data_IF_290666479970
#
_entry.id   IF_290666479970
#
_cell.length_a   1.000
_cell.length_b   1.000
_cell.length_c   1.000
_cell.angle_alpha   90.00
_cell.angle_beta   90.00
_cell.angle_gamma   90.00
#
_symmetry.space_group_name_H-M   'P 1'
#
loop_
_entity.id
_entity.type
_entity.pdbx_description
1 polymer ?
#
# COMPACT_ATOMS: atom_id res chain seq x y z
N UNK A 1 -27.28 -27.57 -37.96
CA UNK A 1 -27.59 -28.26 -37.26
C UNK A 1 -26.94 -28.24 -35.88
N UNK A 2 -26.95 -27.16 -35.04
CA UNK A 2 -27.72 -27.07 -34.18
C UNK A 2 -27.26 -28.14 -32.86
N UNK A 3 -26.41 -27.23 -32.00
CA UNK A 3 -26.89 -25.74 -30.86
C UNK A 3 -25.87 -25.33 -30.25
N UNK A 4 -26.04 -23.35 -30.07
CA UNK A 4 -25.88 -22.82 -29.38
C UNK A 4 -26.39 -22.64 -28.17
N UNK A 5 -26.25 -22.44 -27.14
CA UNK A 5 -26.83 -21.66 -26.16
C UNK A 5 -25.95 -21.54 -24.75
N UNK A 6 -25.70 -20.30 -24.20
CA UNK A 6 -25.43 -19.62 -23.15
C UNK A 6 -25.01 -20.14 -22.00
N UNK A 7 -23.82 -19.33 -21.16
CA UNK A 7 -23.52 -18.23 -20.89
C UNK A 7 -24.48 -18.38 -18.79
N UNK A 8 -24.38 -18.78 -18.06
CA UNK A 8 -24.47 -18.36 -16.58
C UNK A 8 -23.42 -19.14 -15.87
N UNK A 9 -22.88 -18.21 -14.43
CA UNK A 9 -22.84 -17.19 -13.74
C UNK A 9 -23.40 -17.74 -12.07
N UNK A 10 -22.00 -17.28 -11.76
CA UNK A 10 -22.21 -17.15 -10.04
C UNK A 10 -22.51 -18.15 -9.16
N UNK A 11 -21.66 -18.54 -8.53
CA UNK A 11 -21.67 -19.59 -7.29
C UNK A 11 -20.59 -19.64 -6.34
N UNK A 12 -20.05 -18.09 -6.23
CA UNK A 12 -19.24 -18.18 -4.46
C UNK A 12 -19.73 -17.62 -3.41
N UNK A 13 -20.10 -18.26 -2.10
CA UNK A 13 -20.24 -17.47 -0.80
C UNK A 13 -21.21 -18.84 0.16
N UNK A 14 -20.48 -18.60 1.19
CA UNK A 14 -20.94 -19.13 2.57
C UNK A 14 -20.45 -20.61 2.19
N UNK A 15 -19.31 -20.99 2.87
CA UNK A 15 -19.34 -21.98 4.29
C UNK A 15 -18.62 -21.44 5.89
N UNK A 16 -19.13 -20.70 6.51
CA UNK A 16 -18.80 -20.22 7.84
C UNK A 16 -19.83 -19.72 8.80
N UNK A 17 -20.73 -20.45 9.24
CA UNK A 17 -21.41 -19.61 10.51
C UNK A 17 -22.39 -20.99 10.72
N UNK A 18 -21.87 -21.53 12.09
CA UNK A 18 -22.50 -23.10 12.52
C UNK A 18 -22.01 -22.84 13.78
N UNK A 19 -22.41 -23.22 15.11
CA UNK A 19 -22.21 -23.84 16.67
C UNK A 19 -21.77 -21.90 17.06
N UNK A 20 -22.96 -21.37 17.88
CA UNK A 20 -23.72 -21.90 19.04
C UNK A 20 -22.92 -21.07 20.44
N UNK A 21 -23.56 -20.65 20.63
CA UNK A 21 -25.34 -20.41 21.40
C UNK A 21 -25.08 -20.69 22.80
N UNK A 22 -24.87 -20.37 23.86
CA UNK A 22 -25.31 -20.45 25.25
C UNK A 22 -25.26 -19.19 25.85
N UNK A 23 -26.70 -19.08 26.22
CA UNK A 23 -26.83 -17.95 26.92
C UNK A 23 -27.02 -18.46 28.92
N UNK A 24 -26.36 -17.96 30.13
CA UNK A 24 -27.08 -17.91 30.99
C UNK A 24 -26.32 -16.79 31.75
N UNK A 25 -27.62 -16.64 32.60
CA UNK A 25 -27.79 -15.46 32.86
C UNK A 25 -27.16 -15.09 34.43
N UNK A 26 -26.89 -13.84 35.15
CA UNK A 26 -26.56 -13.93 36.91
C UNK A 26 -27.08 -12.33 36.93
N UNK A 27 -28.20 -12.36 38.01
CA UNK A 27 -28.72 -11.85 38.73
C UNK A 27 -27.78 -10.01 39.02
N UNK A 28 -28.76 -9.41 38.92
CA UNK A 28 -28.18 -7.67 39.95
C UNK A 28 -27.93 -7.64 40.71
N UNK A 29 -26.56 -6.90 40.79
CA UNK A 29 -26.68 -6.20 42.48
C UNK A 29 -26.59 -4.82 41.91
N UNK A 30 -27.21 -3.94 43.17
CA UNK A 30 -27.61 -2.27 43.33
C UNK A 30 -25.80 -1.83 43.02
N UNK A 31 -25.37 -0.93 42.18
CA UNK A 31 -24.02 -0.50 41.72
C UNK A 31 -24.32 0.48 43.03
N UNK A 32 -23.35 0.87 43.67
CA UNK A 32 -22.75 1.96 44.88
C UNK A 32 -22.32 3.05 43.37
N UNK A 33 -23.35 3.96 43.77
CA UNK A 33 -23.08 5.25 42.87
C UNK A 33 -21.62 6.07 44.00
N UNK A 34 -20.69 5.70 42.96
CA UNK A 34 -18.99 6.24 43.40
C UNK A 34 -19.46 7.90 42.70
N UNK A 35 -19.00 9.13 43.48
CA UNK A 35 -19.29 10.04 43.07
C UNK A 35 -18.49 10.17 42.07
N UNK A 36 -19.00 10.98 40.11
CA UNK A 36 -18.41 11.06 39.39
C UNK A 36 -17.31 12.20 39.47
N UNK A 37 -16.28 11.38 39.53
CA UNK A 37 -14.73 12.08 38.91
C UNK A 37 -14.84 13.18 37.94
N UNK A 38 -14.10 14.65 38.14
CA UNK A 38 -14.44 15.59 37.21
C UNK A 38 -14.06 15.25 35.63
N UNK A 39 -14.99 15.21 34.95
CA UNK A 39 -14.56 15.17 33.19
C UNK A 39 -13.86 16.08 33.00
N UNK A 40 -12.49 15.69 33.35
CA UNK A 40 -11.61 16.08 32.39
C UNK A 40 -11.75 16.50 30.99
N UNK A 41 -12.01 17.93 30.88
CA UNK A 41 -12.36 18.25 29.06
C UNK A 41 -11.95 17.66 28.54
N UNK A 42 -12.75 16.92 27.49
CA UNK A 42 -12.51 16.39 26.36
C UNK A 42 -11.24 16.44 25.77
N UNK A 43 -10.94 17.92 25.65
CA UNK A 43 -9.74 18.63 25.06
C UNK A 43 -8.55 18.56 25.58
N UNK A 44 -8.47 18.41 26.92
CA UNK A 44 -7.33 18.26 27.92
C UNK A 44 -7.30 16.83 27.65
N UNK A 45 -8.21 16.12 27.09
CA UNK A 45 -7.51 14.65 27.12
C UNK A 45 -7.00 14.31 25.35
N UNK A 46 -7.65 14.49 24.80
CA UNK A 46 -6.74 14.92 23.34
C UNK A 46 -5.51 15.38 23.11
N UNK A 47 -5.52 16.71 23.56
CA UNK A 47 -4.35 17.19 24.13
C UNK A 47 -2.84 16.27 24.41
N UNK A 48 -3.67 15.96 25.99
CA UNK A 48 -2.60 14.75 26.73
C UNK A 48 -1.90 13.66 25.58
N UNK A 49 -3.48 13.10 24.92
CA UNK A 49 -2.74 11.98 23.51
C UNK A 49 -2.25 12.75 22.82
N UNK A 50 -2.11 13.66 21.76
CA UNK A 50 -1.17 13.96 21.19
C UNK A 50 0.06 14.81 21.26
N UNK A 51 0.16 14.99 22.56
CA UNK A 51 1.62 15.17 23.06
C UNK A 51 2.51 13.70 23.48
N UNK A 52 1.87 12.88 23.73
CA UNK A 52 1.86 11.28 24.04
C UNK A 52 2.57 10.58 22.92
N UNK A 53 2.29 11.03 21.37
CA UNK A 53 1.97 10.71 20.25
C UNK A 53 3.08 11.24 19.47
N UNK A 54 3.06 11.95 19.14
CA UNK A 54 4.38 13.11 18.91
C UNK A 54 6.08 12.73 19.69
N UNK A 55 5.15 12.81 21.10
CA UNK A 55 7.10 11.96 21.39
C UNK A 55 7.12 10.20 21.29
N UNK A 56 6.18 9.53 20.96
CA UNK A 56 6.52 7.99 20.65
C UNK A 56 6.71 8.46 19.20
N UNK A 57 6.16 9.20 18.55
CA UNK A 57 6.48 8.99 16.84
C UNK A 57 8.19 9.73 16.83
N UNK A 58 8.73 10.53 17.52
CA UNK A 58 10.23 11.61 17.95
C UNK A 58 10.90 10.14 18.68
N UNK A 59 10.50 9.35 19.45
CA UNK A 59 11.37 8.71 20.39
C UNK A 59 11.63 7.20 19.47
N UNK A 60 10.70 6.95 18.48
CA UNK A 60 10.96 5.78 17.82
C UNK A 60 11.46 6.29 16.18
N UNK A 61 11.76 7.64 16.14
CA UNK A 61 12.17 8.30 14.72
C UNK A 61 11.54 7.61 13.48
N UNK A 62 9.80 7.46 14.01
CA UNK A 62 8.63 6.94 13.22
C UNK A 62 8.86 7.87 11.43
N UNK A 63 9.21 7.83 10.54
CA UNK A 63 8.90 8.77 9.25
C UNK A 63 7.26 8.61 9.54
N UNK A 64 7.34 10.00 8.92
CA UNK A 64 5.81 10.69 8.49
C UNK A 64 5.84 10.64 6.95
N UNK A 65 4.59 10.58 6.01
CA UNK A 65 4.61 10.60 4.89
C UNK A 65 3.41 12.09 4.58
N UNK A 66 3.80 12.38 3.82
CA UNK A 66 3.09 14.33 4.16
C UNK A 66 2.49 14.24 2.83
N UNK A 67 0.81 13.75 2.67
CA UNK A 67 0.33 14.43 1.20
C UNK A 67 -0.99 15.44 1.50
N UNK A 68 -0.81 15.73 0.20
CA UNK A 68 -2.03 16.57 0.09
C UNK A 68 -3.23 16.12 0.01
N UNK A 69 -3.82 15.76 1.33
CA UNK A 69 -4.95 15.43 2.03
C UNK A 69 -5.52 14.07 2.06
N UNK A 70 -6.23 13.00 2.14
CA UNK A 70 -6.02 11.72 2.33
C UNK A 70 -5.80 10.59 1.16
N UNK A 71 -5.38 11.06 0.26
CA UNK A 71 -5.07 10.22 -0.94
C UNK A 71 -4.38 10.98 -1.61
N UNK A 72 -3.17 9.78 -2.56
CA UNK A 72 -2.05 10.57 -3.47
C UNK A 72 -0.75 9.79 -2.96
N UNK A 73 -0.23 10.77 -3.88
CA UNK A 73 1.53 10.41 -3.64
C UNK A 73 1.77 11.68 -2.94
N UNK A 74 3.08 11.46 -1.65
CA UNK A 74 3.08 11.32 -0.74
C UNK A 74 4.04 12.82 -1.46
N UNK A 75 3.73 14.14 -0.78
CA UNK A 75 4.72 15.50 -1.09
C UNK A 75 6.12 15.74 -0.72
N UNK A 76 5.62 14.61 0.28
CA UNK A 76 7.79 14.75 0.86
C UNK A 76 7.47 13.41 2.26
N UNK A 77 8.51 13.40 2.75
CA UNK A 77 9.16 12.13 3.91
C UNK A 77 9.75 13.12 4.42
N UNK A 78 9.54 12.95 6.08
CA UNK A 78 9.94 13.75 7.20
C UNK A 78 10.18 12.76 8.18
N UNK A 79 11.16 13.01 9.24
CA UNK A 79 10.98 12.00 10.67
C UNK A 79 11.09 13.38 11.95
N UNK A 80 10.41 13.53 12.16
CA UNK A 80 10.04 13.86 13.82
C UNK A 80 11.21 14.08 14.70
N UNK A 81 11.72 15.84 15.17
CA UNK A 81 12.74 15.53 15.80
C UNK A 81 12.71 16.15 17.03
N UNK A 82 11.33 17.02 17.41
CA UNK A 82 11.24 17.74 18.12
C UNK A 82 9.74 18.13 18.21
N UNK A 83 8.91 18.61 19.67
CA UNK A 83 7.47 18.98 19.37
C UNK A 83 7.51 19.96 20.53
N UNK A 84 7.16 21.23 20.32
CA UNK A 84 6.97 22.10 21.14
C UNK A 84 5.73 23.17 20.54
N UNK A 85 5.69 24.29 21.38
CA UNK A 85 4.15 25.19 21.06
C UNK A 85 3.77 25.63 19.41
N UNK A 86 4.77 25.43 18.79
CA UNK A 86 4.55 25.80 17.72
C UNK A 86 4.35 24.70 16.88
N UNK A 87 4.55 22.96 17.29
CA UNK A 87 4.16 22.32 16.63
C UNK A 87 5.21 20.95 16.52
N UNK A 88 5.27 20.26 15.33
CA UNK A 88 6.15 19.31 15.61
C UNK A 88 7.09 19.32 14.37
N UNK A 89 8.49 19.82 14.80
CA UNK A 89 9.33 20.40 14.16
C UNK A 89 10.16 18.60 13.22
N UNK A 90 9.89 18.36 12.00
CA UNK A 90 10.60 17.71 10.99
C UNK A 90 11.73 17.70 10.05
N UNK A 91 12.85 16.67 10.10
CA UNK A 91 13.62 16.89 9.11
C UNK A 91 13.12 16.34 7.97
N UNK A 92 13.28 16.77 6.76
CA UNK A 92 12.99 16.47 5.74
C UNK A 92 14.22 15.71 4.87
N UNK A 93 13.59 14.03 5.10
CA UNK A 93 14.76 12.70 4.01
C UNK A 93 14.76 13.11 2.86
N UNK A 94 14.47 14.29 1.97
CA UNK A 94 14.79 13.90 0.82
C UNK A 94 14.55 15.58 0.46
N UNK A 95 15.41 16.36 0.02
CA UNK A 95 15.33 18.06 0.06
C UNK A 95 14.80 18.31 -1.59
N UNK A 96 14.96 17.17 -2.58
CA UNK A 96 14.37 17.89 -3.77
C UNK A 96 12.51 17.38 -3.51
N UNK A 97 12.02 16.82 -2.13
CA UNK A 97 10.84 16.63 -1.68
C UNK A 97 10.28 17.88 -1.63
N UNK A 98 11.12 18.66 -1.21
CA UNK A 98 10.25 19.83 -0.22
C UNK A 98 9.42 21.07 -1.75
N UNK A 99 9.44 20.25 -3.05
CA UNK A 99 8.69 21.19 -4.07
C UNK A 99 7.46 21.01 -4.25
N UNK A 100 6.33 21.69 -2.85
CA UNK A 100 4.91 21.62 -2.57
C UNK A 100 4.39 21.82 -1.41
N UNK A 101 5.56 21.73 -0.36
CA UNK A 101 5.40 21.61 0.76
C UNK A 101 5.41 23.24 1.02
N UNK A 102 4.19 24.29 1.25
CA UNK A 102 4.54 25.63 1.94
C UNK A 102 3.48 25.67 3.10
N UNK A 103 3.83 27.05 3.57
CA UNK A 103 3.34 27.71 4.60
C UNK A 103 1.61 27.77 4.29
N UNK A 104 0.89 27.45 5.05
CA UNK A 104 -0.59 27.59 5.21
C UNK A 104 -1.24 26.11 4.22
N UNK A 105 0.10 25.29 3.95
CA UNK A 105 -0.63 24.44 3.04
C UNK A 105 -1.43 23.22 4.11
N UNK A 106 -2.76 22.17 4.24
CA UNK A 106 -2.97 21.49 4.95
C UNK A 106 -2.24 20.18 4.42
N UNK A 107 -2.12 19.32 4.74
CA UNK A 107 -1.68 18.29 5.06
C UNK A 107 -1.94 16.66 5.63
N UNK A 108 -2.21 15.76 5.02
CA UNK A 108 -2.43 14.32 6.07
C UNK A 108 -1.30 13.96 6.32
N UNK A 109 -0.60 13.75 7.49
CA UNK A 109 0.84 12.85 7.88
C UNK A 109 -0.02 11.59 7.96
N UNK A 110 0.76 10.65 7.31
CA UNK A 110 0.93 8.86 7.48
C UNK A 110 2.39 8.37 8.29
N UNK A 111 1.46 7.82 8.87
CA UNK A 111 2.85 6.66 9.60
C UNK A 111 2.42 5.56 9.51
N UNK A 112 3.39 4.48 10.49
CA UNK A 112 3.13 3.23 10.56
C UNK A 112 1.73 2.90 11.96
N UNK A 113 1.19 2.26 11.82
CA UNK A 113 -0.01 2.05 13.02
C UNK A 113 0.44 1.89 14.09
N UNK A 114 0.35 2.67 15.03
CA UNK A 114 0.94 2.46 16.38
C UNK A 114 -0.32 2.12 17.03
N UNK A 115 -0.24 1.57 18.37
CA UNK A 115 -1.43 1.78 19.47
C UNK A 115 -1.15 3.01 20.75
N UNK A 116 -2.54 3.94 20.97
CA UNK A 116 -2.12 4.52 21.78
C UNK A 116 -3.63 4.58 22.64
N UNK A 117 -3.78 4.68 23.93
CA UNK A 117 -4.95 4.68 24.71
C UNK A 117 -5.23 3.24 24.42
N UNK A 118 -5.19 2.22 23.65
CA UNK A 118 -5.58 1.66 23.51
C UNK A 118 -6.60 1.52 21.88
N UNK A 119 -6.04 2.63 21.36
CA UNK A 119 -6.71 2.79 20.06
C UNK A 119 -5.84 2.69 18.97
N UNK A 120 -5.52 1.84 17.76
CA UNK A 120 -4.86 2.44 16.78
C UNK A 120 -4.88 3.53 15.96
N UNK A 121 -3.77 3.85 15.60
CA UNK A 121 -3.47 5.21 14.87
C UNK A 121 -2.92 5.29 13.60
N UNK A 122 -2.85 6.10 12.81
CA UNK A 122 -1.78 6.04 11.51
C UNK A 122 -1.76 7.39 11.11
N UNK A 123 -2.42 8.35 11.63
CA UNK A 123 -2.33 9.12 10.63
C UNK A 123 -2.96 10.91 10.95
N UNK A 124 -2.76 11.83 10.86
CA UNK A 124 -3.44 13.08 11.60
C UNK A 124 -3.64 13.96 10.01
N UNK A 125 -4.43 15.12 10.89
CA UNK A 125 -4.26 16.27 9.31
C UNK A 125 -3.94 17.31 10.28
N UNK A 126 -2.93 18.18 9.26
CA UNK A 126 -2.01 19.25 9.49
C UNK A 126 -1.87 20.24 9.05
N UNK A 127 -1.09 21.61 9.16
CA UNK A 127 -0.94 22.54 8.48
C UNK A 127 0.27 22.39 8.40
N UNK A 128 1.29 23.11 7.07
CA UNK A 128 2.50 23.45 6.93
C UNK A 128 2.66 24.92 7.73
N UNK A 129 3.48 25.20 8.71
CA UNK A 129 3.93 26.93 9.40
C UNK A 129 4.76 26.84 8.99
N UNK A 130 5.90 26.50 8.81
CA UNK A 130 6.79 26.80 8.10
C UNK A 130 7.75 25.64 7.20
N UNK A 131 8.91 26.17 6.78
CA UNK A 131 9.55 25.21 5.63
C UNK A 131 11.06 25.85 5.80
N UNK A 132 12.12 25.87 6.33
CA UNK A 132 13.23 26.30 6.27
C UNK A 132 14.12 25.31 5.13
N UNK A 133 14.27 25.47 4.07
CA UNK A 133 14.84 24.94 3.10
C UNK A 133 16.47 24.88 3.09
N UNK A 134 16.81 26.21 3.72
CA UNK A 134 18.08 26.61 3.54
C UNK A 134 18.70 25.98 4.91
N UNK A 135 18.37 25.47 5.74
CA UNK A 135 18.95 23.68 6.76
C UNK A 135 19.60 22.87 6.07
N UNK A 136 20.26 22.21 6.48
CA UNK A 136 21.22 20.81 5.91
C UNK A 136 21.18 19.92 7.46
N UNK A 137 20.20 19.00 7.28
CA UNK A 137 19.00 18.71 6.34
C UNK A 137 17.84 19.37 6.27
N UNK A 138 17.40 20.13 5.48
CA UNK A 138 15.85 20.87 5.19
C UNK A 138 15.03 20.40 6.27
N UNK A 139 14.52 21.48 7.20
CA UNK A 139 13.05 21.33 8.59
C UNK A 139 11.97 21.50 7.84
N UNK A 140 10.56 20.82 8.03
CA UNK A 140 9.23 21.68 8.19
C UNK A 140 8.99 21.89 9.69
N UNK A 141 8.20 22.78 9.57
CA UNK A 141 7.22 22.96 10.92
C UNK A 141 5.83 22.43 10.69
N UNK A 142 5.45 21.53 11.22
CA UNK A 142 4.13 21.42 11.24
C UNK A 142 3.53 21.90 12.20
N UNK A 143 1.82 22.42 11.77
CA UNK A 143 1.47 22.47 13.39
C UNK A 143 0.83 21.25 14.36
N UNK A 144 0.65 21.75 15.52
CA UNK A 144 0.17 20.52 16.10
C UNK A 144 -0.90 19.98 16.20
N UNK A 145 -1.09 18.42 16.20
CA UNK A 145 -1.67 17.55 15.83
C UNK A 145 -2.71 17.55 16.72
N UNK A 146 -4.45 18.16 16.28
CA UNK A 146 -5.52 18.42 16.87
C UNK A 146 -6.10 16.56 17.41
N UNK A 147 -6.43 16.21 16.34
CA UNK A 147 -7.00 14.72 16.28
C UNK A 147 -6.13 13.51 15.24
N UNK A 148 -6.25 12.35 16.22
CA UNK A 148 -5.62 11.44 14.98
C UNK A 148 -6.62 10.33 14.58
N UNK A 149 -6.31 9.98 13.48
CA UNK A 149 -7.21 8.84 12.71
C UNK A 149 -6.94 7.26 12.43
N UNK A 150 -7.32 6.29 12.19
CA UNK A 150 -7.10 4.73 11.53
C UNK A 150 -7.73 5.23 10.21
N UNK A 151 -7.04 5.60 9.77
CA UNK A 151 -6.97 5.99 7.94
C UNK A 151 -6.65 4.57 7.46
N UNK A 152 -7.41 3.49 6.86
CA UNK A 152 -6.34 2.40 5.83
C UNK A 152 -6.15 3.00 4.77
N UNK A 153 -4.74 2.77 4.54
CA UNK A 153 -3.83 3.75 3.40
C UNK A 153 -4.08 2.48 2.06
N UNK A 154 -4.12 1.51 2.24
CA UNK A 154 -4.39 0.05 1.04
C UNK A 154 -6.13 -0.22 1.21
N UNK A 155 -6.95 -0.42 0.21
CA UNK A 155 -8.38 -1.47 -0.11
C UNK A 155 -8.04 -2.71 0.18
N UNK A 156 -6.76 -3.23 -0.35
CA UNK A 156 -6.69 -4.64 -0.20
C UNK A 156 -4.85 -5.21 0.75
N UNK A 157 -4.97 -5.87 1.72
CA UNK A 157 -4.15 -6.46 2.32
C UNK A 157 -3.26 -7.26 1.27
N UNK A 158 -1.91 -6.64 1.54
CA UNK A 158 -1.24 -7.65 0.72
C UNK A 158 -0.68 -8.85 1.67
N UNK A 159 -0.20 -9.48 0.74
CA UNK A 159 0.34 -11.30 1.62
C UNK A 159 2.00 -10.89 1.48
N UNK A 160 2.54 -11.18 1.90
CA UNK A 160 4.00 -12.05 1.84
C UNK A 160 4.20 -13.09 1.39
N UNK A 161 5.02 -13.22 0.03
CA UNK A 161 5.19 -14.60 -0.52
C UNK A 161 6.14 -15.05 0.59
N UNK A 162 5.62 -16.37 1.27
CA UNK A 162 6.74 -16.79 2.49
C UNK A 162 7.64 -17.60 1.42
N UNK A 163 7.61 -18.32 0.02
CA UNK A 163 8.55 -19.15 -0.32
C UNK A 163 8.47 -18.58 -2.36
N UNK A 164 9.19 -17.69 -2.72
CA UNK A 164 9.57 -17.44 -4.06
C UNK A 164 9.54 -18.26 -4.55
N UNK A 165 9.43 -19.35 -4.24
CA UNK A 165 9.57 -20.64 -5.61
C UNK A 165 8.30 -20.88 -6.16
N UNK A 166 7.52 -20.63 -5.61
CA UNK A 166 6.19 -20.75 -6.04
C UNK A 166 4.98 -19.52 -7.18
N UNK A 167 6.03 -18.32 -7.00
CA UNK A 167 5.59 -17.28 -7.69
C UNK A 167 6.56 -16.95 -9.08
N UNK A 168 6.16 -17.42 -10.45
CA UNK A 168 6.96 -16.29 -11.54
C UNK A 168 6.41 -15.78 -12.12
N UNK A 169 7.39 -14.33 -12.27
CA UNK A 169 7.20 -13.15 -13.15
C UNK A 169 7.78 -13.18 -14.19
N UNK A 170 6.97 -12.39 -15.36
CA UNK A 170 7.83 -12.10 -16.32
C UNK A 170 6.97 -10.85 -16.75
N UNK A 171 7.68 -9.62 -16.77
CA UNK A 171 7.72 -8.22 -16.62
C UNK A 171 7.95 -7.44 -18.05
N UNK A 172 7.11 -7.18 -19.01
CA UNK A 172 7.92 -6.23 -19.93
C UNK A 172 7.31 -4.71 -19.68
N UNK A 173 8.34 -3.88 -19.47
CA UNK A 173 8.58 -2.51 -19.75
C UNK A 173 7.55 -1.57 -21.08
N UNK A 174 6.43 -2.59 -21.17
CA UNK A 174 5.77 -2.00 -22.08
C UNK A 174 3.87 -1.23 -22.08
N UNK A 175 3.37 -0.50 -22.80
CA UNK A 175 2.31 -0.14 -22.63
C UNK A 175 1.52 -1.71 -23.24
N UNK A 176 0.19 -1.44 -22.27
CA UNK A 176 -0.67 -2.95 -23.03
C UNK A 176 -1.55 -2.69 -24.22
N UNK A 177 -2.03 -1.64 -24.25
CA UNK A 177 -2.51 -1.28 -25.76
C UNK A 177 -1.99 -0.77 -26.40
N UNK A 178 -0.83 -0.23 -26.94
CA UNK A 178 -0.14 0.50 -27.57
C UNK A 178 1.24 0.11 -28.33
N UNK A 179 1.66 -1.19 -27.22
CA UNK A 179 2.86 -1.92 -27.83
C UNK A 179 2.27 -2.83 -28.74
N UNK A 180 3.99 -3.11 -29.60
CA UNK A 180 3.83 -3.83 -30.79
C UNK A 180 4.07 -5.50 -30.44
N UNK A 181 4.16 -6.01 -28.97
CA UNK A 181 4.72 -6.91 -29.11
C UNK A 181 3.94 -8.00 -28.37
N UNK A 182 4.20 -9.28 -29.12
CA UNK A 182 3.27 -10.32 -29.40
C UNK A 182 3.53 -10.94 -27.66
N UNK A 183 3.21 -10.57 -26.47
CA UNK A 183 3.39 -10.91 -25.32
C UNK A 183 3.25 -12.40 -24.93
N UNK A 184 2.73 -13.44 -25.17
CA UNK A 184 2.54 -14.69 -25.07
C UNK A 184 4.27 -15.34 -25.46
N UNK A 185 4.89 -14.72 -26.26
CA UNK A 185 5.89 -14.94 -27.23
C UNK A 185 6.84 -14.17 -26.71
N UNK A 186 6.72 -12.83 -26.46
CA UNK A 186 7.95 -11.96 -26.74
C UNK A 186 8.53 -12.18 -25.71
N UNK A 187 9.94 -12.08 -25.61
CA UNK A 187 10.82 -12.00 -24.40
C UNK A 187 10.79 -11.30 -23.32
N UNK A 188 10.60 -11.12 -21.86
CA UNK A 188 10.54 -10.14 -20.92
C UNK A 188 11.94 -9.86 -20.95
N UNK A 189 11.69 -8.10 -19.80
CA UNK A 189 12.42 -7.22 -19.59
C UNK A 189 13.02 -8.24 -18.02
N UNK A 190 12.03 -8.57 -17.54
CA UNK A 190 12.61 -8.84 -16.12
C UNK A 190 11.75 -10.61 -16.27
N UNK A 191 12.58 -11.54 -15.47
CA UNK A 191 12.12 -12.71 -15.48
C UNK A 191 12.23 -13.30 -14.18
N UNK A 192 11.53 -13.47 -12.86
CA UNK A 192 11.69 -14.04 -11.69
C UNK A 192 11.40 -15.34 -12.11
N UNK A 193 12.26 -16.16 -11.77
CA UNK A 193 11.73 -18.05 -11.37
C UNK A 193 13.03 -18.37 -10.49
N UNK A 194 12.49 -18.51 -9.24
CA UNK A 194 13.66 -19.32 -8.26
C UNK A 194 14.37 -20.48 -8.84
N UNK A 195 14.06 -21.12 -9.90
CA UNK A 195 14.49 -22.12 -10.43
C UNK A 195 15.44 -22.01 -11.52
N UNK A 196 15.66 -20.79 -12.27
CA UNK A 196 16.44 -20.66 -12.69
C UNK A 196 17.77 -20.49 -12.95
N UNK A 197 18.12 -20.85 -12.20
CA UNK A 197 19.92 -21.16 -11.85
C UNK A 197 20.77 -19.85 -12.61
N UNK A 198 20.34 -18.65 -12.73
CA UNK A 198 21.42 -17.53 -13.25
C UNK A 198 20.61 -16.12 -12.75
N UNK A 199 19.25 -16.67 -11.87
CA UNK A 199 18.94 -14.81 -11.76
C UNK A 199 18.09 -14.98 -10.30
N UNK A 200 17.13 -16.34 -10.23
CA UNK A 200 16.79 -16.99 -9.18
C UNK A 200 16.78 -16.42 -7.82
N UNK A 201 18.11 -16.51 -7.82
CA UNK A 201 18.28 -16.59 -5.97
C UNK A 201 18.03 -14.94 -5.32
N UNK A 202 18.56 -14.04 -5.95
CA UNK A 202 18.36 -12.80 -5.36
C UNK A 202 16.92 -11.64 -6.25
N UNK A 203 16.59 -12.65 -7.05
CA UNK A 203 15.27 -11.73 -7.81
C UNK A 203 14.25 -12.81 -7.21
N UNK A 204 13.04 -12.11 -6.64
CA UNK A 204 11.85 -12.55 -5.64
C UNK A 204 10.61 -11.57 -5.50
N UNK A 205 9.75 -12.16 -5.76
CA UNK A 205 8.28 -11.44 -5.53
C UNK A 205 8.07 -11.43 -3.99
N UNK A 206 8.09 -10.01 -3.64
CA UNK A 206 8.30 -10.10 -2.19
C UNK A 206 6.82 -9.60 -1.53
N UNK A 207 5.96 -8.97 -2.24
CA UNK A 207 4.33 -8.74 -1.52
C UNK A 207 3.88 -8.71 -2.77
N UNK A 208 1.98 -9.40 -2.60
CA UNK A 208 1.64 -9.52 -3.75
C UNK A 208 -0.21 -9.27 -2.89
N UNK A 209 -0.76 -8.45 -3.64
CA UNK A 209 -2.34 -8.15 -3.56
C UNK A 209 -3.38 -8.38 -4.87
N UNK A 210 -4.87 -7.65 -4.62
CA UNK A 210 -5.47 -7.81 -5.72
C UNK A 210 -5.51 -6.62 -6.54
N UNK A 211 -4.89 -5.57 -5.66
CA UNK A 211 -4.15 -4.45 -6.36
C UNK A 211 -2.80 -4.09 -7.03
N UNK A 212 -2.08 -5.01 -6.77
CA UNK A 212 -0.58 -4.75 -7.19
C UNK A 212 0.39 -5.75 -6.54
N UNK A 213 1.51 -5.78 -6.62
CA UNK A 213 2.74 -6.61 -6.59
C UNK A 213 4.09 -5.85 -6.21
N UNK A 214 4.58 -6.41 -5.56
CA UNK A 214 6.06 -5.59 -4.75
C UNK A 214 7.21 -6.58 -5.65
N UNK A 215 8.49 -6.46 -6.26
CA UNK A 215 9.06 -7.42 -6.57
C UNK A 215 10.90 -6.64 -6.55
N UNK A 216 11.63 -7.65 -5.54
CA UNK A 216 12.94 -7.08 -5.87
C UNK A 216 13.76 -7.92 -6.53
N UNK A 217 14.63 -7.17 -7.98
CA UNK A 217 15.54 -7.85 -8.96
C UNK A 217 16.62 -7.11 -8.73
N UNK A 218 18.09 -7.58 -9.31
CA UNK A 218 19.35 -6.94 -9.45
C UNK A 218 19.31 -5.51 -10.39
N UNK A 219 20.23 -4.65 -10.09
CA UNK A 219 19.89 -2.89 -10.04
C UNK A 219 20.50 -3.48 -11.53
N UNK A 220 21.38 -4.33 -11.90
CA UNK A 220 21.62 -4.25 -13.20
C UNK A 220 20.77 -5.05 -14.26
N UNK A 221 19.70 -5.49 -14.23
CA UNK A 221 18.48 -6.05 -15.07
C UNK A 221 17.34 -5.32 -14.87
N UNK A 222 17.20 -3.72 -14.68
CA UNK A 222 15.93 -3.06 -14.56
C UNK A 222 16.49 -2.23 -15.56
N UNK A 223 15.45 -2.68 -16.46
CA UNK A 223 15.40 -1.72 -17.92
C UNK A 223 15.47 -0.36 -17.21
N UNK A 224 16.11 0.40 -18.21
CA UNK A 224 16.30 1.90 -18.53
C UNK A 224 14.97 2.50 -18.49
N UNK A 225 14.76 3.93 -18.11
CA UNK A 225 13.51 4.20 -18.50
C UNK A 225 12.64 3.55 -16.83
N UNK A 226 12.45 2.49 -16.60
CA UNK A 226 11.70 2.16 -15.39
C UNK A 226 11.34 2.89 -14.43
N UNK A 227 10.44 4.05 -14.27
CA UNK A 227 10.48 4.72 -13.94
C UNK A 227 9.01 5.11 -12.81
N UNK A 228 8.31 5.63 -11.88
CA UNK A 228 6.68 5.75 -11.41
C UNK A 228 6.37 6.73 -12.61
N UNK A 229 4.99 5.60 -12.60
CA UNK A 229 4.02 5.77 -13.86
C UNK A 229 4.45 5.53 -14.91
N UNK A 230 5.61 4.61 -15.22
CA UNK A 230 5.83 4.03 -16.19
C UNK A 230 4.75 2.41 -16.47
N UNK A 231 4.21 2.32 -17.68
CA UNK A 231 3.76 1.20 -17.93
C UNK A 231 4.14 0.15 -18.18
N UNK A 232 3.53 -0.79 -17.66
CA UNK A 232 4.06 -2.33 -17.50
C UNK A 232 3.06 -3.63 -18.30
N UNK A 233 3.35 -4.67 -18.54
CA UNK A 233 2.50 -5.75 -18.96
C UNK A 233 3.49 -6.65 -17.91
N UNK A 234 2.59 -7.61 -17.42
CA UNK A 234 2.96 -8.46 -16.17
C UNK A 234 2.54 -9.64 -16.59
N UNK A 235 3.03 -11.43 -16.81
CA UNK A 235 2.53 -12.46 -16.26
C UNK A 235 3.00 -12.76 -14.87
N UNK A 236 1.86 -13.10 -14.13
CA UNK A 236 2.59 -13.87 -12.78
C UNK A 236 1.71 -15.31 -12.98
N UNK A 237 2.79 -15.99 -12.83
CA UNK A 237 1.82 -17.56 -12.60
C UNK A 237 2.22 -18.27 -11.11
N UNK A 238 1.25 -18.25 -10.77
CA UNK A 238 1.48 -18.89 -9.27
C UNK A 238 0.93 -19.99 -9.27
N UNK A 239 1.89 -21.09 -8.36
CA UNK A 239 1.54 -22.21 -8.26
C UNK A 239 0.11 -22.82 -7.15
N UNK A 240 -0.53 -23.28 -7.88
CA UNK A 240 -1.79 -24.15 -7.62
C UNK A 240 -1.49 -25.42 -6.65
N UNK A 241 -1.74 -25.57 -5.26
CA UNK A 241 -1.12 -26.96 -4.70
C UNK A 241 -2.19 -27.98 -4.89
N UNK A 242 -3.04 -27.83 -5.11
CA UNK A 242 -4.31 -28.93 -5.41
C UNK A 242 -3.97 -29.36 -6.88
N UNK A 243 -3.81 -28.43 -7.44
CA UNK A 243 -3.51 -28.91 -9.07
C UNK A 243 -2.04 -29.42 -9.40
N UNK A 244 -0.81 -29.02 -8.35
CA UNK A 244 0.55 -29.32 -8.76
C UNK A 244 1.03 -28.36 -9.66
N UNK A 245 0.29 -27.35 -10.30
CA UNK A 245 0.60 -26.49 -11.77
C UNK A 245 0.64 -25.62 -11.51
N UNK A 246 1.73 -24.34 -11.88
CA UNK A 246 1.50 -22.71 -12.46
C UNK A 246 0.17 -22.75 -12.82
N UNK A 247 -0.11 -21.59 -12.38
CA UNK A 247 -1.61 -20.90 -13.07
C UNK A 247 -1.31 -19.58 -13.40
N UNK A 248 -1.41 -19.03 -14.58
CA UNK A 248 -0.90 -17.86 -14.94
C UNK A 248 -1.97 -17.06 -15.38
N UNK A 249 -1.87 -15.89 -14.79
CA UNK A 249 -2.20 -14.53 -14.74
C UNK A 249 -2.08 -13.42 -15.25
N UNK A 250 -2.64 -12.66 -16.30
CA UNK A 250 -1.98 -11.58 -17.43
C UNK A 250 -2.97 -9.79 -16.14
N UNK A 251 -1.64 -9.29 -16.12
CA UNK A 251 -2.00 -7.80 -15.99
C UNK A 251 -1.07 -6.76 -16.59
N UNK A 252 -1.63 -5.76 -16.99
CA UNK A 252 -1.10 -4.66 -17.03
C UNK A 252 -1.22 -3.72 -16.05
N UNK A 253 -0.63 -3.10 -15.47
CA UNK A 253 -0.33 -1.91 -14.81
C UNK A 253 0.77 -0.88 -14.61
N UNK A 254 0.69 0.29 -13.80
CA UNK A 254 1.81 1.24 -13.80
C UNK A 254 3.04 1.28 -12.77
N UNK A 255 4.12 1.61 -12.88
CA UNK A 255 5.03 1.32 -11.96
C UNK A 255 4.85 2.43 -10.71
N UNK A 256 4.42 1.98 -9.61
CA UNK A 256 4.30 3.15 -8.65
C UNK A 256 5.84 3.59 -7.82
N UNK A 257 6.32 2.83 -7.79
CA UNK A 257 7.72 3.34 -7.56
C UNK A 257 9.05 2.19 -7.34
N UNK A 258 9.86 2.85 -7.86
CA UNK A 258 11.27 2.25 -7.77
C UNK A 258 12.24 2.47 -6.74
N UNK A 259 12.93 2.17 -5.46
CA UNK A 259 13.69 2.17 -4.68
C UNK A 259 15.08 1.12 -4.89
N UNK A 260 15.95 1.91 -4.42
CA UNK A 260 17.31 1.01 -3.70
C UNK A 260 17.27 0.85 -2.31
N UNK A 261 16.57 -0.45 -1.51
CA UNK A 261 16.50 -1.16 -0.80
C UNK A 261 18.39 -1.31 -0.42
N UNK A 262 19.35 -1.37 -0.93
CA UNK A 262 21.07 -1.66 -1.65
C UNK A 262 21.30 -1.41 -2.93
N UNK A 263 22.82 -1.42 -2.78
CA UNK A 263 23.68 -1.15 -4.04
C UNK A 263 23.32 -2.31 -5.23
N UNK A 264 22.89 -3.62 -4.87
CA UNK A 264 22.74 -4.85 -5.24
C UNK A 264 20.92 -5.09 -6.06
N UNK A 265 20.33 -4.14 -5.32
CA UNK A 265 19.13 -4.81 -5.69
C UNK A 265 17.79 -3.88 -6.31
N UNK A 266 17.27 -3.82 -6.73
CA UNK A 266 16.14 -2.12 -7.06
C UNK A 266 14.78 -2.71 -6.75
N UNK A 267 13.93 -2.37 -5.45
CA UNK A 267 12.36 -3.02 -5.90
C UNK A 267 12.01 -2.41 -6.42
N UNK A 268 10.85 -2.68 -6.78
CA UNK A 268 9.93 -2.29 -8.40
C UNK A 268 8.53 -2.81 -7.56
N UNK A 269 7.37 -1.97 -6.87
CA UNK A 269 6.38 -1.85 -7.11
C UNK A 269 5.50 -1.42 -7.85
N UNK A 270 4.06 -1.86 -8.21
CA UNK A 270 3.50 -2.34 -9.58
C UNK A 270 1.86 -2.03 -8.62
N UNK A 271 1.53 -1.04 -9.45
CA UNK A 271 0.01 -1.22 -9.40
C UNK A 271 -0.70 -1.84 -10.24
N UNK A 272 -1.87 -2.34 -10.25
CA UNK A 272 -2.25 -3.08 -11.41
C UNK A 272 -3.84 -2.15 -12.09
N UNK A 273 -3.90 -1.57 -13.39
CA UNK A 273 -5.22 -1.12 -13.66
C UNK A 273 -5.64 -1.72 -14.81
N UNK A 274 -5.21 -3.19 -15.12
CA UNK A 274 -6.27 -4.16 -15.92
C UNK A 274 -5.56 -5.64 -15.83
N UNK A 275 -6.82 -6.49 -16.32
CA UNK A 275 -6.11 -8.18 -16.07
C UNK A 275 -7.07 -8.09 -17.55
N UNK A 276 -5.71 -9.60 -17.75
CA UNK A 276 -5.77 -9.74 -19.09
C UNK A 276 -6.42 -11.08 -19.21
N UNK A 277 -6.66 -11.57 -20.61
CA UNK A 277 -7.09 -13.04 -20.73
C UNK A 277 -6.25 -13.55 -22.22
N UNK A 278 -5.58 -14.27 -22.44
CA UNK A 278 -4.97 -15.04 -23.66
C UNK A 278 -5.97 -15.02 -24.33
N UNK A 279 -6.00 -14.20 -25.60
CA UNK A 279 -6.79 -13.61 -26.99
C UNK A 279 -5.80 -13.87 -28.00
N UNK A 280 -5.66 -15.17 -29.16
CA UNK A 280 -4.67 -14.98 -30.08
C UNK A 280 -5.56 -14.38 -30.88
N UNK A 281 -6.58 -13.35 -30.90
CA UNK A 281 -6.94 -12.72 -32.06
C UNK A 281 -6.12 -10.86 -32.03
N UNK A 282 -6.13 -10.96 -30.38
CA UNK A 282 -6.01 -9.58 -29.82
C UNK A 282 -4.35 -8.91 -30.65
N UNK A 283 -4.11 -8.20 -31.08
CA UNK A 283 -3.01 -8.00 -31.67
C UNK A 283 -1.35 -8.32 -30.92
N UNK A 284 -1.83 -7.84 -29.52
CA UNK A 284 -0.62 -8.17 -28.07
C UNK A 284 -1.04 -9.82 -27.84
N UNK A 285 -2.03 -10.55 -28.34
CA UNK A 285 -1.96 -11.61 -27.36
C UNK A 285 -2.86 -11.74 -26.47
N UNK A 286 -3.27 -10.32 -25.99
CA UNK A 286 -3.73 -10.57 -24.43
C UNK A 286 -4.66 -9.93 -25.18
N UNK A 287 -6.43 -10.11 -24.47
CA UNK A 287 -7.47 -8.91 -24.57
C UNK A 287 -7.35 -8.42 -22.87
N UNK A 288 -7.47 -7.19 -22.95
CA UNK A 288 -6.90 -6.55 -21.49
C UNK A 288 -8.62 -6.23 -21.14
N UNK A 289 -9.25 -5.95 -20.18
CA UNK A 289 -10.09 -5.86 -19.32
C UNK A 289 -9.55 -4.02 -18.28
N UNK A 290 -10.35 -2.99 -18.38
CA UNK A 290 -9.67 -1.98 -16.73
C UNK A 290 -10.60 -2.94 -15.91
N UNK A 291 -9.72 -2.60 -15.08
CA UNK A 291 -9.86 -2.77 -13.51
C UNK A 291 -10.66 -1.48 -13.13
N UNK A 292 -12.13 -2.14 -12.83
CA UNK A 292 -13.13 -0.81 -12.60
C UNK A 292 -12.81 -0.68 -11.24
N UNK A 293 -12.03 0.09 -10.71
CA UNK A 293 -11.95 0.59 -9.18
C UNK A 293 -12.96 0.68 -8.24
N UNK A 294 -14.06 1.06 -9.05
CA UNK A 294 -15.31 1.72 -8.31
C UNK A 294 -16.05 0.39 -7.50
N UNK A 295 -15.24 -0.70 -6.60
CA UNK A 295 -16.21 -1.27 -5.71
C UNK A 295 -16.13 -0.84 -4.34
N UNK A 296 -16.90 0.12 -4.05
CA UNK A 296 -17.46 0.39 -2.63
C UNK A 296 -17.80 -0.39 -2.22
N UNK A 297 -16.34 -0.42 -0.58
CA UNK A 297 -16.31 -1.71 0.20
C UNK A 297 -17.54 -1.62 0.93
N UNK A 298 -18.61 -2.78 0.58
CA UNK A 298 -19.64 -2.77 1.61
C UNK A 298 -19.36 -2.32 3.35
N UNK A 299 -19.90 -2.01 3.52
CA UNK A 299 -20.64 -1.77 5.02
C UNK A 299 -20.99 -3.47 5.61
N UNK A 300 -20.06 -3.95 6.17
CA UNK A 300 -20.21 -4.73 6.86
C UNK A 300 -20.88 -4.36 8.21
N UNK A 301 -21.25 -4.32 8.81
CA UNK A 301 -21.49 -4.39 10.11
C UNK A 301 -21.25 -5.09 10.97
#
# INVERSE_FOLDING_TARGET
MGDMVLWSGVALLVVLAALGGFALGRSGWPARRTPAAPAASSAALRAGLAAGLAADLIRRATPLDLLPGNSGEPLARCLPRSAGPEGLVCELLDSAAALGLRPGRAVTCFFAPVRQGGLKVNSFETEVVALHSALEPPQVVLRAPMEFKDVPRRRHARKRVSDPRFVHVRLWAADAETSRLFFPEATPDIWINAYDGQNGGENAVTDISPGGLAMEVRAALVPPGLEPGSPVVLKCSLFQFKEKQFKPYWYAGLVRGVSAPDDKLRRIAIGFTAVGVLDGSAPQGVRWTERIMNETQGDRA
#
